data_IF_177118759185
#
_entry.id   IF_177118759185
#
_cell.length_a   1.000
_cell.length_b   1.000
_cell.length_c   1.000
_cell.angle_alpha   90.00
_cell.angle_beta   90.00
_cell.angle_gamma   90.00
#
_symmetry.space_group_name_H-M   'P 1'
#
loop_
_entity.id
_entity.type
_entity.pdbx_description
1 polymer ?
#
# COMPACT_ATOMS: atom_id res chain seq x y z
N UNK A 1 -4.01 -9.46 -7.00
CA UNK A 1 -4.67 -9.09 -5.41
C UNK A 1 -4.13 -9.72 -4.50
N UNK A 2 -3.47 -8.72 -3.63
CA UNK A 2 -2.30 -8.99 -2.51
C UNK A 2 -3.62 -10.04 -1.33
N UNK A 3 -4.84 -10.12 -1.18
CA UNK A 3 -5.25 -10.88 -0.05
C UNK A 3 -5.62 -12.36 -0.68
N UNK A 4 -5.56 -12.46 -1.81
CA UNK A 4 -5.43 -13.65 -2.73
C UNK A 4 -3.79 -14.57 -2.40
N UNK A 5 -2.87 -13.19 -2.80
CA UNK A 5 -1.71 -13.44 -2.58
C UNK A 5 -1.23 -14.31 -0.96
N UNK A 6 -1.91 -13.42 0.19
CA UNK A 6 -1.12 -13.58 1.27
C UNK A 6 -2.19 -15.18 1.75
N UNK A 7 -3.50 -15.32 1.34
CA UNK A 7 -3.99 -16.86 1.25
C UNK A 7 -3.54 -18.01 0.46
N UNK A 8 -2.83 -17.66 -0.66
CA UNK A 8 -1.73 -18.75 -1.35
C UNK A 8 -0.38 -19.15 -0.45
N UNK A 9 -0.03 -17.86 0.43
CA UNK A 9 1.16 -17.86 1.00
C UNK A 9 1.04 -18.44 2.41
N UNK A 10 -0.01 -17.97 2.86
CA UNK A 10 -0.08 -18.17 4.34
C UNK A 10 0.93 -17.36 5.23
N UNK A 11 0.94 -18.48 6.48
CA UNK A 11 2.12 -17.35 7.45
C UNK A 11 3.72 -18.06 6.71
N UNK A 12 3.92 -18.58 5.74
CA UNK A 12 5.41 -18.92 5.41
C UNK A 12 6.24 -17.85 5.05
N UNK A 13 5.81 -16.82 4.32
CA UNK A 13 6.68 -15.08 4.23
C UNK A 13 5.90 -14.24 4.31
N UNK A 14 6.53 -12.92 4.81
CA UNK A 14 5.88 -11.84 4.54
C UNK A 14 5.71 -11.64 3.13
N UNK A 15 5.07 -10.57 2.49
CA UNK A 15 4.61 -9.84 1.47
C UNK A 15 4.62 -8.81 1.15
N UNK A 16 5.99 -8.15 0.37
CA UNK A 16 6.04 -6.88 -0.24
C UNK A 16 5.01 -6.02 -1.22
N UNK A 17 4.60 -4.96 -1.34
CA UNK A 17 4.25 -4.29 -2.41
C UNK A 17 2.69 -3.49 -2.36
N UNK A 18 1.64 -3.29 -3.46
CA UNK A 18 1.99 -3.63 -4.32
C UNK A 18 1.67 -2.45 -5.38
N UNK A 19 0.91 -1.59 -5.37
CA UNK A 19 0.70 0.11 -5.34
C UNK A 19 1.48 -0.06 -6.96
N UNK A 20 0.71 0.40 -7.83
CA UNK A 20 0.48 0.67 -9.23
C UNK A 20 1.38 1.86 -8.87
N UNK A 21 3.11 2.30 -9.76
CA UNK A 21 3.52 3.80 -9.56
C UNK A 21 2.68 4.51 -10.50
N UNK A 22 1.79 3.98 -11.53
CA UNK A 22 1.05 5.10 -11.95
C UNK A 22 -0.03 5.91 -11.66
N UNK A 23 -0.57 4.99 -10.42
CA UNK A 23 -1.19 5.74 -9.50
C UNK A 23 -0.85 7.45 -9.06
N UNK A 24 0.27 7.64 -8.54
CA UNK A 24 1.09 8.36 -8.07
C UNK A 24 0.93 9.81 -8.52
N UNK A 25 0.50 9.46 -10.50
CA UNK A 25 -0.22 10.71 -11.10
C UNK A 25 -1.46 11.65 -10.36
N UNK A 26 -2.00 10.57 -10.06
CA UNK A 26 -3.45 10.68 -9.34
C UNK A 26 -3.38 11.85 -8.57
N UNK A 27 -4.64 12.47 -7.98
CA UNK A 27 -5.15 13.71 -7.22
C UNK A 27 -4.66 12.79 -5.79
N UNK A 28 -3.98 13.54 -4.45
CA UNK A 28 -3.88 13.16 -3.31
C UNK A 28 -4.54 11.88 -2.55
N UNK A 29 -5.85 12.35 -2.46
CA UNK A 29 -7.19 12.04 -2.24
C UNK A 29 -7.23 10.62 -3.06
N UNK A 30 -7.16 10.33 -4.18
CA UNK A 30 -6.88 8.75 -4.86
C UNK A 30 -5.93 8.61 -4.99
N UNK A 31 -4.89 9.05 -4.39
CA UNK A 31 -3.65 7.89 -4.03
C UNK A 31 -3.65 7.52 -2.73
N UNK A 32 -4.21 7.70 -1.85
CA UNK A 32 -4.95 7.68 -0.54
C UNK A 32 -5.68 6.87 -0.32
N UNK A 33 -6.64 6.91 -1.37
CA UNK A 33 -7.76 5.85 -1.48
C UNK A 33 -7.33 4.11 -1.98
N UNK A 34 -6.43 3.98 -3.19
CA UNK A 34 -5.76 3.17 -3.68
C UNK A 34 -4.84 2.60 -2.66
N UNK A 35 -3.80 3.27 -1.99
CA UNK A 35 -3.46 2.88 -0.68
C UNK A 35 -4.20 2.25 0.37
N UNK A 36 -4.70 2.70 0.91
CA UNK A 36 -5.99 1.71 1.94
C UNK A 36 -6.82 0.69 1.41
N UNK A 37 -6.64 0.58 -0.19
CA UNK A 37 -7.59 -0.12 -0.61
C UNK A 37 -6.67 -1.49 -0.68
N UNK A 38 -5.17 -1.32 -0.70
CA UNK A 38 -4.62 -2.41 -0.70
C UNK A 38 -4.21 -2.70 0.70
N UNK A 39 -4.23 -1.93 1.82
CA UNK A 39 -3.75 -2.35 3.16
C UNK A 39 -5.11 -3.07 3.44
N UNK A 40 -6.75 -3.04 2.79
CA UNK A 40 -7.73 -3.61 3.46
C UNK A 40 -8.04 -4.95 2.54
N UNK A 41 -7.26 -4.88 1.52
CA UNK A 41 -7.70 -6.05 0.67
C UNK A 41 -6.06 -7.53 1.45
N UNK A 42 -5.40 -6.57 2.02
CA UNK A 42 -4.37 -7.59 2.82
C UNK A 42 -5.15 -7.79 3.85
N UNK A 43 -5.24 -7.10 5.21
CA UNK A 43 -6.39 -6.84 6.27
C UNK A 43 -5.51 -6.72 7.17
N UNK A 44 -6.19 -7.14 8.52
CA UNK A 44 -5.50 -6.86 9.83
C UNK A 44 -3.94 -7.78 10.40
N UNK A 45 -3.40 -7.74 10.93
CA UNK A 45 -1.75 -8.37 11.60
C UNK A 45 -0.71 -8.39 10.42
N UNK A 46 0.52 -8.81 10.99
CA UNK A 46 1.62 -8.54 10.39
C UNK A 46 2.16 -8.93 9.30
N UNK A 47 3.35 -9.48 8.41
CA UNK A 47 3.68 -9.36 7.38
C UNK A 47 3.35 -8.87 5.90
N UNK A 48 2.85 -7.28 6.07
CA UNK A 48 3.11 -6.74 4.66
C UNK A 48 3.65 -5.67 4.73
N UNK A 49 4.94 -5.40 4.03
CA UNK A 49 5.59 -3.88 3.86
C UNK A 49 4.43 -3.66 2.52
N UNK A 50 4.11 -2.49 2.88
CA UNK A 50 3.73 -1.49 1.68
C UNK A 50 4.67 -1.08 0.69
N UNK A 51 4.72 -1.50 -0.30
CA UNK A 51 5.27 -0.84 -1.23
C UNK A 51 4.76 -0.59 -3.06
N UNK A 52 5.66 -0.08 -3.88
CA UNK A 52 4.94 0.23 -5.09
C UNK A 52 5.32 -1.22 -5.81
N UNK A 53 4.75 -1.89 -6.74
CA UNK A 53 5.29 -2.74 -7.80
C UNK A 53 5.90 -2.75 -8.55
N UNK A 54 6.27 -1.37 -8.78
CA UNK A 54 8.08 -1.13 -9.58
C UNK A 54 8.22 0.41 -9.26
N UNK A 55 9.42 0.65 -9.86
CA UNK A 55 10.15 1.88 -9.52
C UNK A 55 9.18 2.88 -9.45
N UNK A 56 9.43 4.02 -9.03
CA UNK A 56 9.00 5.59 -9.10
C UNK A 56 9.22 6.47 -10.54
N UNK A 57 8.19 6.74 -10.64
CA UNK A 57 8.73 7.66 -11.86
C UNK A 57 9.36 9.10 -11.71
N UNK A 58 10.57 9.18 -12.23
CA UNK A 58 11.35 10.56 -11.96
C UNK A 58 10.01 12.06 -12.47
N UNK A 59 8.78 11.84 -13.09
CA UNK A 59 7.84 12.90 -12.80
C UNK A 59 7.07 13.12 -11.79
N UNK A 60 7.31 11.74 -10.45
CA UNK A 60 5.85 12.34 -9.73
C UNK A 60 6.27 13.11 -8.80
N UNK A 61 5.51 13.76 -8.73
CA UNK A 61 5.86 14.82 -8.13
C UNK A 61 5.78 14.72 -6.65
N UNK A 62 6.93 15.15 -5.41
CA UNK A 62 7.07 14.43 -4.13
C UNK A 62 5.96 14.48 -3.38
N UNK A 63 4.70 15.85 -3.41
CA UNK A 63 3.77 15.85 -2.91
C UNK A 63 3.06 14.66 -2.62
N UNK A 64 3.06 13.67 -4.09
CA UNK A 64 1.99 12.72 -3.80
C UNK A 64 2.72 11.74 -3.40
N UNK A 65 3.82 11.74 -3.22
CA UNK A 65 4.74 10.51 -2.32
C UNK A 65 4.58 10.74 -0.89
N UNK A 66 4.75 11.93 -0.47
CA UNK A 66 4.04 12.56 0.80
C UNK A 66 2.64 11.98 1.42
N UNK A 67 1.47 12.47 0.10
CA UNK A 67 0.13 11.49 0.51
C UNK A 67 0.45 10.11 0.59
N UNK A 68 1.09 9.39 -0.37
CA UNK A 68 1.12 8.16 -0.10
C UNK A 68 1.67 7.70 1.36
N UNK A 69 2.58 7.99 1.72
CA UNK A 69 3.21 7.34 3.18
C UNK A 69 2.78 8.42 3.94
N UNK A 70 1.46 9.13 4.09
CA UNK A 70 0.61 9.36 5.28
C UNK A 70 -0.30 8.47 5.60
N UNK A 71 -0.64 8.29 4.32
CA UNK A 71 -2.14 7.15 4.15
C UNK A 71 -1.82 6.17 4.42
N UNK A 72 -0.57 5.59 4.14
CA UNK A 72 0.21 4.49 4.45
C UNK A 72 0.21 4.17 6.10
N UNK A 73 1.08 4.98 6.65
CA UNK A 73 1.28 4.75 7.98
C UNK A 73 -0.01 5.32 8.76
N UNK A 74 -1.18 5.97 8.07
CA UNK A 74 -2.35 6.13 9.07
C UNK A 74 -3.60 5.50 8.77
N UNK A 75 -3.39 4.45 8.11
CA UNK A 75 -4.96 3.59 7.67
C UNK A 75 -4.02 2.23 8.55
N UNK A 76 -2.62 2.14 8.22
CA UNK A 76 -2.41 0.62 8.71
C UNK A 76 -1.97 0.76 10.28
N UNK A 77 -2.05 2.09 10.74
CA UNK A 77 -1.87 1.76 12.40
C UNK A 77 -3.30 1.26 12.82
N UNK A 78 -4.57 2.02 11.94
CA UNK A 78 -6.00 1.19 12.56
C UNK A 78 -6.11 -0.20 12.53
N UNK A 79 -5.84 -0.42 11.66
CA UNK A 79 -5.56 -2.43 11.29
C UNK A 79 -4.64 -2.96 12.15
N UNK A 80 -3.56 -2.36 13.63
CA UNK A 80 -2.63 -3.00 14.12
C UNK A 80 -3.14 -3.06 15.40
N UNK A 81 -4.22 -1.84 15.05
CA UNK A 81 -4.69 -1.48 17.16
C UNK A 81 -5.34 -2.47 17.75
N UNK A 82 -4.87 -3.07 19.04
CA UNK A 82 -5.63 -4.29 19.40
C UNK A 82 -6.53 -3.70 20.47
#
# INVERSE_FOLDING_TARGET
DIGAARKRVGDKVALQGNLDPVALFAQPEKIAQEACAILDAYGPGSGHVFNLGHGISQFTPPEHVTALVNAVHEHSRKLHQI
#
